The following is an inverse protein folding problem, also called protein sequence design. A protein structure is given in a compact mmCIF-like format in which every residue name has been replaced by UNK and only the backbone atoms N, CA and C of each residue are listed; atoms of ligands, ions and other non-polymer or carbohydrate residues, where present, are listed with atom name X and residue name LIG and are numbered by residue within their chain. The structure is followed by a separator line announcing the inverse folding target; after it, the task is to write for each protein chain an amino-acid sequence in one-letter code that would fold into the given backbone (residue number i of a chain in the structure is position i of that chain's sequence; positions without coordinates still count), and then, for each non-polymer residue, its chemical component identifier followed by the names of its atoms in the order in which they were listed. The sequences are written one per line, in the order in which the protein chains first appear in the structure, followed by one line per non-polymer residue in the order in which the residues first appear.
data_IF_668295843165
#
_entry.id   IF_668295843165
#
_cell.length_a   1.000
_cell.length_b   1.000
_cell.length_c   1.000
_cell.angle_alpha   90.00
_cell.angle_beta   90.00
_cell.angle_gamma   90.00
#
_symmetry.space_group_name_H-M   'P 1'
#
loop_
_entity.id
_entity.type
_entity.pdbx_description
1 polymer ?
#
# COMPACT_ATOMS: atom_id res chain seq x y z
N UNK A 1 -7.44 -6.31 -16.76
CA UNK A 1 -8.58 -5.09 -16.97
C UNK A 1 -9.47 -5.70 -15.34
N UNK A 2 -9.87 -7.23 -15.24
CA UNK A 2 -10.78 -7.57 -14.46
C UNK A 2 -10.50 -6.43 -13.11
N UNK A 3 -9.18 -6.30 -12.54
CA UNK A 3 -8.87 -5.62 -11.22
C UNK A 3 -9.78 -4.31 -11.43
N UNK A 4 -9.86 -3.42 -12.06
CA UNK A 4 -9.73 -2.10 -12.37
C UNK A 4 -11.71 -2.16 -11.87
N UNK A 5 -12.56 -3.17 -12.72
CA UNK A 5 -13.75 -3.01 -12.61
C UNK A 5 -14.03 -2.92 -11.23
N UNK A 6 -13.29 -4.01 -10.36
CA UNK A 6 -13.75 -4.36 -8.99
C UNK A 6 -13.42 -3.49 -7.88
N UNK A 7 -11.90 -2.30 -8.26
CA UNK A 7 -12.05 -1.00 -7.43
C UNK A 7 -13.17 -0.12 -7.75
N UNK A 8 -13.47 -0.10 -9.44
CA UNK A 8 -14.57 1.34 -9.35
C UNK A 8 -15.86 0.62 -8.92
N UNK A 9 -16.00 -0.66 -8.83
CA UNK A 9 -17.43 -1.03 -8.15
C UNK A 9 -17.55 -0.84 -7.01
N UNK A 10 -16.37 -1.19 -6.16
CA UNK A 10 -16.25 -0.69 -4.47
C UNK A 10 -16.17 0.67 -4.44
N UNK A 11 -15.63 1.19 -4.90
CA UNK A 11 -15.68 2.47 -4.94
C UNK A 11 -17.02 3.50 -5.31
N UNK A 12 -18.01 2.73 -6.35
CA UNK A 12 -19.21 3.04 -6.26
C UNK A 12 -19.93 2.61 -4.77
N UNK A 13 -19.88 1.39 -4.06
CA UNK A 13 -20.84 0.92 -3.77
C UNK A 13 -20.67 1.59 -1.98
N UNK A 14 -19.48 2.20 -1.57
CA UNK A 14 -19.09 3.27 -0.83
C UNK A 14 -19.25 4.57 -1.09
N UNK A 15 -19.94 4.89 -2.13
CA UNK A 15 -19.99 5.83 -2.65
C UNK A 15 -19.26 7.32 -1.96
N UNK A 16 -18.05 7.11 -2.69
CA UNK A 16 -16.34 7.46 -2.43
C UNK A 16 -16.36 8.57 -3.76
N UNK A 17 -15.86 10.10 -3.55
CA UNK A 17 -15.84 10.36 -4.39
C UNK A 17 -14.29 10.63 -4.06
N UNK A 18 -13.50 10.24 -5.56
CA UNK A 18 -12.14 9.68 -5.34
C UNK A 18 -11.63 9.64 -7.12
N UNK A 19 -10.84 9.93 -6.93
CA UNK A 19 -10.25 10.70 -8.61
C UNK A 19 -9.56 9.41 -9.70
N UNK A 20 -10.40 8.94 -9.95
CA UNK A 20 -10.51 7.72 -10.76
C UNK A 20 -9.15 7.53 -11.50
N UNK A 21 -9.01 8.21 -12.79
CA UNK A 21 -8.03 8.53 -13.36
C UNK A 21 -6.77 8.44 -12.56
N UNK A 22 -6.22 9.24 -11.62
CA UNK A 22 -5.20 8.68 -11.02
C UNK A 22 -5.34 7.23 -10.10
N UNK A 23 -6.24 6.55 -9.94
CA UNK A 23 -6.33 5.40 -9.61
C UNK A 23 -5.63 4.69 -10.51
N UNK A 24 -6.76 4.70 -11.38
CA UNK A 24 -6.42 3.72 -12.66
C UNK A 24 -4.94 3.74 -13.09
N UNK A 25 -4.17 5.03 -13.41
CA UNK A 25 -2.86 5.31 -13.14
C UNK A 25 -2.12 4.78 -12.21
N UNK A 26 -2.36 4.59 -11.29
CA UNK A 26 -1.66 3.78 -10.15
C UNK A 26 -1.57 2.14 -10.33
N UNK A 27 -2.91 1.63 -10.67
CA UNK A 27 -3.00 0.21 -10.55
C UNK A 27 -2.07 0.01 -11.90
N UNK A 28 -2.04 0.51 -13.34
CA UNK A 28 -1.08 -0.01 -14.08
C UNK A 28 0.15 0.67 -13.81
N UNK A 29 0.57 1.15 -13.06
CA UNK A 29 1.93 1.44 -12.60
C UNK A 29 2.16 0.54 -11.88
N UNK A 30 1.64 0.29 -10.28
CA UNK A 30 1.86 -1.02 -9.54
C UNK A 30 2.16 -2.62 -10.71
N UNK A 31 1.25 -2.64 -11.37
CA UNK A 31 1.26 -4.10 -12.21
C UNK A 31 2.48 -4.01 -12.91
N UNK A 32 2.55 -2.67 -13.73
CA UNK A 32 4.12 -2.89 -15.23
C UNK A 32 5.20 -3.41 -14.12
N UNK A 33 5.25 -2.05 -12.78
CA UNK A 33 6.24 -2.35 -11.75
C UNK A 33 6.56 -4.00 -11.12
N UNK A 34 5.73 -4.68 -10.70
CA UNK A 34 5.77 -6.12 -10.07
C UNK A 34 5.16 -7.05 -11.87
N UNK A 35 5.93 -6.58 -13.30
CA UNK A 35 5.57 -7.65 -14.04
C UNK A 35 6.36 -9.04 -13.83
N UNK A 36 6.16 -9.67 -13.94
CA UNK A 36 6.99 -11.71 -13.23
C UNK A 36 7.16 -11.72 -12.03
N UNK A 37 6.41 -11.06 -10.85
CA UNK A 37 6.24 -10.84 -9.69
C UNK A 37 5.54 -11.79 -9.36
N UNK A 38 5.51 -12.89 -8.52
CA UNK A 38 4.10 -13.97 -8.08
C UNK A 38 3.95 -13.87 -6.55
N UNK A 39 3.18 -14.20 -5.58
CA UNK A 39 2.80 -14.43 -4.63
C UNK A 39 3.61 -16.01 -4.06
N UNK A 40 3.15 -15.77 -2.77
CA UNK A 40 3.76 -17.43 -2.69
C UNK A 40 2.37 -18.27 -2.70
N UNK A 41 1.39 -17.83 -2.88
CA UNK A 41 -0.08 -18.40 -2.99
C UNK A 41 0.08 -19.13 -4.94
N UNK A 42 1.46 -18.74 -6.01
CA UNK A 42 1.48 -18.31 -7.16
C UNK A 42 0.49 -17.49 -8.39
N UNK A 43 -0.60 -16.97 -7.48
CA UNK A 43 -0.67 -15.66 -8.47
C UNK A 43 -0.23 -14.05 -8.54
N UNK A 44 -0.11 -13.80 -9.38
CA UNK A 44 0.23 -12.22 -9.69
C UNK A 44 0.01 -11.48 -8.34
N UNK A 45 1.23 -11.08 -8.54
CA UNK A 45 1.76 -10.02 -7.18
C UNK A 45 0.85 -8.73 -7.22
N UNK A 46 -0.10 -8.16 -8.31
CA UNK A 46 -0.74 -7.08 -8.54
C UNK A 46 -2.38 -7.13 -7.65
N UNK A 47 -2.20 -8.59 -7.49
CA UNK A 47 -3.20 -9.03 -6.47
C UNK A 47 -3.39 -8.48 -4.85
N UNK A 48 -2.32 -8.47 -4.48
CA UNK A 48 -2.04 -7.92 -2.89
C UNK A 48 -2.29 -6.43 -2.80
N UNK A 49 -1.53 -5.82 -3.94
CA UNK A 49 -2.00 -3.89 -4.01
C UNK A 49 -3.60 -3.74 -4.19
N UNK A 50 -4.24 -4.50 -5.17
CA UNK A 50 -5.39 -4.66 -5.54
C UNK A 50 -6.49 -4.75 -4.31
N UNK A 51 -6.13 -5.88 -3.39
CA UNK A 51 -6.61 -5.82 -2.14
C UNK A 51 -7.11 -5.10 -0.81
N UNK A 52 -5.03 -4.33 -0.80
CA UNK A 52 -5.12 -3.33 0.37
C UNK A 52 -5.70 -2.51 -0.33
N UNK A 53 -5.90 -1.52 -1.41
CA UNK A 53 -6.86 -1.00 -1.80
C UNK A 53 -8.55 -1.11 -1.87
N UNK A 54 -8.73 -2.03 -1.84
CA UNK A 54 -10.11 -2.97 -1.41
C UNK A 54 -10.08 -2.20 0.15
N UNK A 55 -9.37 -2.73 0.96
CA UNK A 55 -9.43 -2.36 2.20
C UNK A 55 -9.96 -0.87 2.86
N UNK A 56 -8.97 -0.14 1.85
CA UNK A 56 -8.52 1.23 2.11
C UNK A 56 -10.63 1.93 1.59
N UNK A 57 -10.68 1.64 0.47
CA UNK A 57 -11.79 1.95 0.19
C UNK A 57 -13.16 1.64 1.17
N UNK A 58 -12.91 0.59 1.73
CA UNK A 58 -14.05 -0.20 2.96
C UNK A 58 -14.31 0.51 3.95
N UNK A 59 -12.51 1.30 4.08
CA UNK A 59 -13.28 2.37 5.24
C UNK A 59 -12.74 3.82 4.92
N UNK A 60 -13.21 4.24 3.28
CA UNK A 60 -13.61 5.21 2.97
C UNK A 60 -12.21 6.32 3.27
N UNK A 61 -11.30 5.77 2.73
CA UNK A 61 -10.31 6.62 2.61
C UNK A 61 -10.36 7.56 1.76
N UNK A 62 -9.44 9.08 1.06
CA UNK A 62 -9.52 9.53 0.45
C UNK A 62 -8.44 8.93 -0.84
N UNK A 63 -8.13 9.17 -2.24
CA UNK A 63 -7.52 8.93 -3.38
C UNK A 63 -6.51 9.07 -2.99
N UNK A 64 -5.59 9.62 -2.21
CA UNK A 64 -4.30 9.88 -1.66
C UNK A 64 -3.32 8.88 -1.73
N UNK A 65 -4.62 7.95 -0.06
CA UNK A 65 -4.54 7.42 0.84
C UNK A 65 -4.73 5.95 -0.15
N UNK A 66 -5.59 5.87 -0.55
CA UNK A 66 -6.02 4.74 -1.91
C UNK A 66 -4.72 4.24 -2.75
N UNK A 67 -4.04 5.32 -3.66
CA UNK A 67 -3.40 5.28 -4.35
C UNK A 67 -1.65 5.14 -3.49
N UNK A 68 -1.76 5.25 -2.80
CA UNK A 68 -0.08 5.03 -1.63
C UNK A 68 -0.43 3.52 -1.16
N UNK A 69 -1.94 3.23 -1.06
CA UNK A 69 -1.76 1.60 -0.59
C UNK A 69 -1.78 0.72 -2.00
N UNK A 70 -1.74 0.94 -3.38
CA UNK A 70 -1.26 -0.05 -4.59
C UNK A 70 -0.26 0.81 -4.48
N UNK A 71 0.29 1.53 -4.50
CA UNK A 71 1.37 1.49 -4.78
C UNK A 71 3.13 1.71 -3.55
N UNK A 72 2.23 0.83 -2.35
CA UNK A 72 3.27 0.92 -0.99
C UNK A 72 4.01 0.07 -1.20
N UNK A 73 4.40 -1.22 -1.95
CA UNK A 73 5.88 -2.18 -1.77
C UNK A 73 6.47 -1.59 -3.17
N UNK A 74 5.85 -1.00 -4.05
CA UNK A 74 6.66 -0.56 -5.49
C UNK A 74 8.51 0.09 -5.26
N UNK A 75 8.30 0.64 -4.25
CA UNK A 75 9.64 1.23 -3.75
C UNK A 75 10.59 0.41 -3.06
N UNK A 76 9.76 -0.34 -2.80
CA UNK A 76 10.54 -1.45 -2.09
C UNK A 76 11.00 -2.59 -2.82
N UNK A 77 9.87 -3.16 -3.32
CA UNK A 77 10.09 -4.19 -4.58
C UNK A 77 10.59 -4.41 -5.96
N UNK A 78 10.58 -3.23 -6.45
CA UNK A 78 11.50 -2.85 -7.51
C UNK A 78 12.06 -1.79 -7.67
N UNK A 79 12.74 -1.07 -8.81
CA UNK A 79 13.98 -0.11 -9.41
C UNK A 79 12.89 1.14 -9.21
N UNK A 80 11.85 1.49 -8.67
CA UNK A 80 11.81 2.54 -8.68
C UNK A 80 11.74 3.57 -7.29
N UNK A 81 12.03 4.74 -7.43
CA UNK A 81 12.30 6.00 -6.23
C UNK A 81 10.84 6.19 -5.71
N UNK A 82 10.78 7.21 -4.48
CA UNK A 82 10.05 8.00 -3.99
C UNK A 82 9.86 9.26 -5.32
N UNK A 83 11.07 9.70 -5.77
CA UNK A 83 10.77 10.74 -6.91
C UNK A 83 10.09 10.40 -7.50
N UNK A 84 10.49 9.36 -8.34
CA UNK A 84 9.14 8.89 -9.19
C UNK A 84 8.05 9.04 -8.91
N UNK A 85 7.57 8.05 -8.04
CA UNK A 85 6.14 8.32 -7.43
C UNK A 85 6.05 9.78 -6.88
N UNK A 86 6.86 10.59 -6.89
CA UNK A 86 6.14 12.27 -6.48
C UNK A 86 5.95 12.80 -8.19
N UNK A 87 7.15 12.43 -9.05
CA UNK A 87 6.44 13.18 -10.38
C UNK A 87 4.83 12.20 -10.97
N UNK A 88 4.89 11.16 -11.05
CA UNK A 88 3.73 10.85 -11.39
C UNK A 88 2.45 10.98 -10.61
N UNK A 89 2.40 11.15 -9.32
CA UNK A 89 1.43 11.00 -8.16
C UNK A 89 1.17 12.20 -7.53
N UNK A 90 1.91 12.91 -7.27
CA UNK A 90 2.23 14.29 -6.29
C UNK A 90 2.55 13.99 -5.27
N UNK A 91 3.37 15.11 -4.46
CA UNK A 91 3.45 14.83 -3.52
C UNK A 91 3.46 14.20 -2.30
N UNK A 92 1.64 14.67 -1.77
CA UNK A 92 0.66 13.65 -0.63
C UNK A 92 1.42 12.03 -1.07
N UNK A 93 1.32 11.77 -2.17
CA UNK A 93 0.73 10.33 -2.20
C UNK A 93 2.35 9.90 -1.78
N UNK A 94 3.41 10.41 -2.54
CA UNK A 94 5.08 10.32 -2.47
C UNK A 94 5.34 10.27 -0.74
N UNK A 95 4.50 11.40 -0.03
CA UNK A 95 5.17 11.46 0.89
C UNK A 95 4.52 10.56 2.22
N UNK A 96 2.98 9.66 1.52
CA UNK A 96 2.24 8.41 2.08
C UNK A 96 3.59 7.17 2.23
N UNK A 97 3.73 7.04 0.43
CA UNK A 97 4.55 5.77 0.44
C UNK A 97 6.05 5.41 1.33
N UNK A 98 6.64 6.94 0.81
CA UNK A 98 7.56 6.95 1.61
C UNK A 98 7.45 6.86 3.00
N UNK A 99 6.75 6.91 3.63
CA UNK A 99 6.06 6.86 4.95
C UNK A 99 6.15 5.42 5.51
N UNK A 100 5.12 4.78 4.32
CA UNK A 100 4.75 3.01 4.82
C UNK A 100 5.86 2.90 4.41
N UNK A 101 6.91 2.90 3.48
CA UNK A 101 8.30 2.52 3.68
C UNK A 101 9.10 2.10 4.39
N UNK A 102 9.36 3.17 5.35
CA UNK A 102 10.24 3.35 6.33
C UNK A 102 9.73 3.06 7.58
N UNK A 103 8.28 2.57 8.11
CA UNK A 103 7.97 1.58 8.86
C UNK A 103 8.60 0.24 8.81
N UNK A 104 8.56 -0.23 7.43
CA UNK A 104 8.94 -1.47 6.83
C UNK A 104 10.51 -1.77 7.44
N UNK A 105 10.98 -0.81 7.37
CA UNK A 105 12.63 -0.75 7.77
C UNK A 105 13.12 -0.82 9.44
N UNK A 106 11.91 -0.77 9.93
CA UNK A 106 12.22 -0.56 11.74
C UNK A 106 13.12 -1.56 12.12
N UNK A 107 14.02 -1.81 12.37
CA UNK A 107 14.58 -3.01 13.20
C UNK A 107 13.60 -3.53 14.60
N UNK A 108 13.90 -4.86 14.33
CA UNK A 108 12.91 -5.39 15.54
C UNK A 108 13.93 -5.44 17.02
N UNK A 109 13.75 -4.88 17.68
CA UNK A 109 13.72 -4.35 18.93
C UNK A 109 15.41 -4.06 19.59
N UNK A 110 15.61 -3.06 19.98
CA UNK A 110 16.44 -2.95 21.27
C UNK A 110 15.44 -1.43 22.10
N UNK A 111 15.48 -1.72 23.64
CA UNK A 111 15.25 -0.38 24.49
C UNK A 111 15.47 0.69 24.22
N UNK A 112 16.94 1.19 23.39
CA UNK A 112 16.67 2.07 22.50
C UNK A 112 16.22 2.56 21.58
N UNK A 113 15.69 1.61 20.99
CA UNK A 113 15.15 1.62 19.39
C UNK A 113 13.63 2.11 19.78
N UNK A 114 13.34 1.88 21.04
CA UNK A 114 11.67 2.54 21.81
C UNK A 114 11.20 3.68 21.47
N UNK A 115 12.69 4.86 21.55
CA UNK A 115 12.23 6.12 21.49
C UNK A 115 12.54 6.65 19.84
N UNK A 116 13.42 6.18 19.21
CA UNK A 116 12.82 6.25 17.77
C UNK A 116 11.80 6.09 16.93
N UNK A 117 11.63 4.30 17.49
CA UNK A 117 10.12 4.08 16.76
C UNK A 117 8.89 4.97 17.74
N UNK A 118 9.17 5.08 18.90
CA UNK A 118 8.17 6.43 19.50
C UNK A 118 8.34 7.89 18.78
N UNK A 119 9.24 8.47 18.75
CA UNK A 119 10.16 9.91 17.66
C UNK A 119 9.28 9.88 16.07
N UNK A 120 9.34 8.01 15.53
CA UNK A 120 9.27 8.12 14.00
C UNK A 120 7.59 7.80 14.17
N UNK A 121 6.99 7.48 15.07
CA UNK A 121 5.90 7.19 15.28
C UNK A 121 5.09 8.88 15.40
N UNK A 122 5.56 8.80 16.49
CA UNK A 122 5.31 11.00 16.71
C UNK A 122 5.50 11.60 15.37
N UNK A 123 6.39 11.49 14.19
CA UNK A 123 6.78 12.20 13.76
C UNK A 123 5.80 11.91 12.17
N UNK A 124 4.89 10.56 12.23
CA UNK A 124 4.37 9.71 11.13
C UNK A 124 2.89 10.22 11.68
N UNK A 125 2.72 10.69 13.14
CA UNK A 125 1.16 10.64 14.12
C UNK A 125 -0.04 11.54 13.06
N UNK A 126 1.57 12.35 12.54
CA UNK A 126 0.64 13.68 11.59
C UNK A 126 -0.05 12.89 10.36
N UNK A 127 0.20 11.77 10.15
CA UNK A 127 -0.55 11.48 8.97
C UNK A 127 -0.96 9.57 9.18
N UNK A 128 -1.91 9.70 9.91
CA UNK A 128 -3.07 8.69 9.80
C UNK A 128 -2.55 7.70 9.16
N UNK A 129 -3.22 8.28 7.74
CA UNK A 129 -3.29 8.05 6.85
C UNK A 129 -2.00 6.67 6.43
N UNK A 130 -0.83 7.10 6.95
CA UNK A 130 0.26 5.46 6.80
C UNK A 130 -0.02 4.56 7.69
N UNK A 131 -0.58 4.93 9.03
CA UNK A 131 -0.79 3.90 9.69
C UNK A 131 -1.65 2.60 8.99
N UNK A 132 -2.76 3.67 8.50
CA UNK A 132 -4.04 2.50 7.91
C UNK A 132 -3.73 1.76 6.93
N UNK A 133 -3.15 2.17 5.83
CA UNK A 133 -2.21 2.22 4.56
C UNK A 133 -1.26 0.21 5.39
N UNK A 134 -0.59 0.59 6.51
CA UNK A 134 0.42 -0.68 7.09
C UNK A 134 -1.05 -1.49 7.74
N UNK A 135 -2.03 -1.59 8.05
CA UNK A 135 -3.08 -1.85 9.02
C UNK A 135 -4.05 -2.96 7.91
N UNK A 136 -4.16 -2.15 6.42
CA UNK A 136 -4.54 -2.98 5.51
C UNK A 136 -3.66 -4.03 4.63
N UNK A 137 -2.07 -3.96 4.59
CA UNK A 137 -1.63 -4.20 4.38
C UNK A 137 -1.29 -5.66 5.17
N UNK A 138 -1.33 -5.48 6.70
CA UNK A 138 -1.26 -6.71 8.07
C UNK A 138 -2.48 -7.33 7.52
N UNK A 139 -3.30 -6.25 7.52
CA UNK A 139 -4.80 -7.62 7.14
C UNK A 139 -4.61 -8.40 6.13
N UNK A 140 -4.80 -7.94 4.85
CA UNK A 140 -4.55 -8.85 3.85
C UNK A 140 -3.72 -9.85 3.72
N UNK A 141 -1.91 -9.60 4.94
CA UNK A 141 -1.25 -10.48 5.01
C UNK A 141 -1.86 -11.72 6.20
N UNK A 142 -2.65 -11.26 6.61
CA UNK A 142 -3.41 -12.77 7.53
C UNK A 142 -4.44 -13.05 7.34
N UNK A 143 -4.91 -13.00 5.87
CA UNK A 143 -6.14 -13.11 5.15
C UNK A 143 -5.74 -14.55 4.19
N UNK A 144 -4.45 -13.89 3.85
CA UNK A 144 -3.08 -14.98 3.24
C UNK A 144 -2.44 -15.90 4.15
N UNK A 145 -2.64 -16.16 4.92
CA UNK A 145 -1.36 -16.77 5.81
C UNK A 145 -1.88 -18.17 5.48
N UNK A 146 -2.95 -18.79 5.03
CA UNK A 146 -3.69 -20.22 4.75
C UNK A 146 -2.52 -20.61 3.65
N UNK A 147 -2.43 -19.94 2.87
CA UNK A 147 -1.24 -20.42 1.82
C UNK A 147 0.28 -20.22 1.92
N UNK A 148 1.03 -19.51 3.33
CA UNK A 148 2.16 -19.65 3.69
C UNK A 148 2.09 -21.18 4.36
N UNK A 149 3.46 -22.03 3.62
CA UNK A 149 3.27 -23.31 4.16
C UNK A 149 4.27 -23.16 5.27
N UNK A 150 3.75 -24.21 6.58
CA UNK A 150 3.84 -23.69 8.12
C UNK A 150 5.14 -24.13 8.14
N UNK A 151 6.42 -23.17 8.44
CA UNK A 151 7.58 -23.32 8.86
C UNK A 151 7.43 -24.67 10.31
N UNK A 152 8.46 -25.44 9.83
CA UNK A 152 8.63 -26.49 11.29
C UNK A 152 9.53 -25.53 11.95
#
# INVERSE_FOLDING_TARGET
MEYWEQLVEKVKENHLDVDLEKLKLSLIFADECHIGQYRKSGEDYIMHPVEVAKILIDIKMDTDTIVAGILHDVVEDTLISVADIRYNFGDTTALLVDGVTKLKALPNGTKNQAENVRKMILAMAENVRVILIKLADRLHNMRTLKFMKSEK
#
